data_IF_095505405763
#
_entry.id   IF_095505405763
#
_cell.length_a   1.000
_cell.length_b   1.000
_cell.length_c   1.000
_cell.angle_alpha   90.00
_cell.angle_beta   90.00
_cell.angle_gamma   90.00
#
_symmetry.space_group_name_H-M   'P 1'
#
loop_
_entity.id
_entity.type
_entity.pdbx_description
1 polymer ?
#
# COMPACT_ATOMS: atom_id res chain seq x y z
N UNK A 1 13.14 -23.17 -8.61
CA UNK A 1 13.96 -21.49 -7.82
C UNK A 1 12.96 -21.15 -7.10
N UNK A 2 13.13 -21.32 -5.71
CA UNK A 2 13.05 -20.79 -4.06
C UNK A 2 13.55 -20.31 -3.98
N UNK A 3 13.80 -18.63 -4.55
CA UNK A 3 14.27 -18.01 -4.07
C UNK A 3 13.36 -16.74 -4.09
N UNK A 4 12.53 -16.52 -3.34
CA UNK A 4 12.65 -14.69 -2.95
C UNK A 4 11.98 -14.71 -2.10
N UNK A 5 10.98 -15.35 -1.10
CA UNK A 5 10.11 -15.10 0.30
C UNK A 5 10.99 -14.67 1.31
N UNK A 6 12.15 -14.63 1.29
CA UNK A 6 12.76 -14.37 2.41
C UNK A 6 13.56 -12.96 3.33
N UNK A 7 13.51 -12.51 2.04
CA UNK A 7 14.38 -11.16 2.17
C UNK A 7 14.48 -10.18 2.87
N UNK A 8 12.53 -10.12 3.40
CA UNK A 8 12.13 -9.00 4.11
C UNK A 8 13.01 -9.31 5.48
N UNK A 9 12.36 -10.93 5.76
CA UNK A 9 12.90 -11.24 7.06
C UNK A 9 14.02 -11.16 7.42
N UNK A 10 15.26 -11.70 6.74
CA UNK A 10 16.25 -11.32 6.56
C UNK A 10 16.92 -10.22 6.42
N UNK A 11 16.19 -9.12 6.42
CA UNK A 11 16.78 -7.59 6.87
C UNK A 11 16.16 -7.06 7.99
N UNK A 12 15.33 -7.73 8.67
CA UNK A 12 15.25 -7.59 10.02
C UNK A 12 15.95 -8.71 11.19
N UNK A 13 16.60 -9.42 10.66
CA UNK A 13 17.28 -10.66 11.56
C UNK A 13 18.84 -9.60 11.23
N UNK A 14 19.65 -9.39 10.59
CA UNK A 14 20.23 -8.50 10.29
C UNK A 14 20.25 -7.40 11.03
N UNK A 15 19.33 -6.60 10.92
CA UNK A 15 19.45 -4.88 12.27
C UNK A 15 19.35 -5.34 13.55
N UNK A 16 18.83 -6.87 13.93
CA UNK A 16 18.81 -7.33 15.13
C UNK A 16 20.04 -7.97 15.61
N UNK A 17 21.16 -8.38 14.54
CA UNK A 17 22.48 -8.67 14.78
C UNK A 17 23.71 -7.92 15.01
N UNK A 18 23.31 -6.81 14.07
CA UNK A 18 23.98 -5.49 14.73
C UNK A 18 23.84 -4.86 15.78
N UNK A 19 22.19 -4.93 16.14
CA UNK A 19 21.89 -4.62 17.50
C UNK A 19 22.29 -5.51 18.47
N UNK A 20 22.85 -6.35 18.49
CA UNK A 20 23.13 -7.74 19.69
C UNK A 20 24.59 -6.72 19.64
N UNK A 21 25.66 -6.70 18.40
CA UNK A 21 26.87 -6.87 18.41
C UNK A 21 27.72 -5.51 19.27
N UNK A 22 26.47 -4.38 18.67
CA UNK A 22 26.41 -2.84 19.03
C UNK A 22 26.49 -3.26 20.96
N UNK A 23 25.61 -3.82 21.50
CA UNK A 23 25.58 -3.85 23.27
C UNK A 23 26.72 -4.83 23.68
N UNK A 24 26.91 -6.06 23.03
CA UNK A 24 27.98 -6.63 23.66
C UNK A 24 29.48 -5.77 23.36
N UNK A 25 29.77 -4.91 22.12
CA UNK A 25 30.84 -3.89 22.46
C UNK A 25 30.87 -2.66 23.32
N UNK A 26 29.56 -2.42 23.47
CA UNK A 26 29.17 -1.05 23.97
C UNK A 26 28.08 -1.26 25.38
N UNK A 27 28.50 -2.21 26.65
CA UNK A 27 27.94 -2.36 28.08
C UNK A 27 27.47 -1.03 28.54
N UNK A 28 27.49 -0.03 27.99
CA UNK A 28 27.28 1.39 29.01
C UNK A 28 26.25 1.90 27.98
N UNK A 29 26.05 1.20 27.13
CA UNK A 29 25.01 1.47 25.85
C UNK A 29 23.78 1.67 26.70
N UNK A 30 22.94 3.11 26.86
CA UNK A 30 22.06 3.36 27.30
C UNK A 30 21.09 2.38 26.87
N UNK A 31 20.09 1.82 28.14
CA UNK A 31 18.34 1.26 27.70
C UNK A 31 17.31 1.95 26.75
N UNK A 32 17.29 3.87 27.08
CA UNK A 32 16.70 4.33 25.90
C UNK A 32 16.73 4.26 24.90
N UNK A 33 18.57 4.27 24.07
CA UNK A 33 18.60 4.07 22.87
C UNK A 33 18.45 2.49 22.31
N UNK A 34 18.49 1.44 23.09
CA UNK A 34 18.69 0.39 23.14
C UNK A 34 16.82 0.24 22.65
N UNK A 35 15.90 0.72 23.41
CA UNK A 35 14.39 1.02 22.81
C UNK A 35 14.23 1.74 21.61
N UNK A 36 14.76 2.61 21.56
CA UNK A 36 14.61 3.25 19.84
C UNK A 36 14.83 2.60 18.72
N UNK A 37 16.17 2.17 19.14
CA UNK A 37 16.41 1.07 17.82
C UNK A 37 15.52 0.28 17.50
N UNK A 38 15.44 -0.40 18.71
CA UNK A 38 14.27 -1.66 18.37
C UNK A 38 12.60 -1.40 17.84
N UNK A 39 12.18 0.21 18.52
CA UNK A 39 11.21 1.18 18.14
C UNK A 39 11.12 1.09 16.53
N UNK A 40 12.52 1.30 16.00
CA UNK A 40 12.28 1.56 14.70
C UNK A 40 12.48 0.44 13.86
N UNK A 41 13.27 -0.67 14.22
CA UNK A 41 13.19 -2.39 13.70
C UNK A 41 11.87 -2.41 13.68
N UNK A 42 10.79 -2.18 14.65
CA UNK A 42 9.59 -2.73 14.94
C UNK A 42 8.73 -1.89 13.64
N UNK A 43 9.11 -0.65 13.80
CA UNK A 43 8.34 -0.12 12.64
C UNK A 43 8.75 -0.36 10.93
N UNK A 44 10.08 -0.79 11.13
CA UNK A 44 10.55 -0.94 9.39
C UNK A 44 10.01 -2.60 9.20
N UNK A 45 9.68 -3.66 10.39
CA UNK A 45 9.29 -4.88 9.61
C UNK A 45 8.08 -4.83 9.78
N UNK A 46 6.68 -4.06 10.45
CA UNK A 46 5.75 -3.40 10.22
C UNK A 46 5.16 -3.09 8.15
N UNK A 47 6.21 -1.78 8.16
CA UNK A 47 6.22 -1.57 6.99
C UNK A 47 6.48 -2.36 6.05
N UNK A 48 7.63 -3.50 6.11
CA UNK A 48 7.86 -4.20 5.12
C UNK A 48 6.72 -5.14 4.99
N UNK A 49 6.13 -5.31 6.22
CA UNK A 49 5.04 -6.93 6.05
C UNK A 49 3.41 -5.83 5.41
N UNK A 50 3.38 -4.90 4.99
CA UNK A 50 2.77 -4.28 4.44
C UNK A 50 2.82 -3.91 3.28
N UNK A 51 4.27 -3.74 2.56
CA UNK A 51 4.31 -3.63 1.61
C UNK A 51 4.84 -5.06 0.40
N UNK A 52 5.23 -5.94 1.37
CA UNK A 52 4.85 -7.53 0.70
C UNK A 52 3.37 -7.36 0.62
N UNK A 53 2.23 -6.93 1.09
CA UNK A 53 0.96 -7.32 0.51
C UNK A 53 1.07 -6.86 -1.10
N UNK A 54 1.04 -7.68 -1.78
CA UNK A 54 0.71 -7.16 -3.61
C UNK A 54 -0.53 -6.30 -3.27
N UNK A 55 -0.02 -5.28 -3.76
CA UNK A 55 -0.72 -4.42 -4.73
C UNK A 55 -1.10 -4.88 -5.89
N UNK A 56 -2.06 -5.93 -5.91
CA UNK A 56 -2.31 -6.04 -7.19
C UNK A 56 -2.84 -4.70 -7.87
N UNK A 57 -1.53 -5.00 -8.95
CA UNK A 57 -2.21 -3.71 -10.17
C UNK A 57 -3.34 -3.99 -11.13
N UNK A 58 -4.19 -3.05 -10.54
CA UNK A 58 -4.87 -2.72 -11.39
C UNK A 58 -4.65 -1.77 -12.27
N UNK A 59 -3.72 -1.92 -13.36
CA UNK A 59 -2.94 -1.26 -14.52
C UNK A 59 -3.54 -2.20 -16.11
N UNK A 60 -4.91 -2.47 -15.84
CA UNK A 60 -5.57 -2.78 -17.32
C UNK A 60 -6.84 -2.24 -17.52
N UNK A 61 -7.33 -1.05 -16.99
CA UNK A 61 -8.70 -0.36 -17.09
C UNK A 61 -8.31 0.81 -18.30
N UNK A 62 -8.46 0.89 -19.31
CA UNK A 62 -8.35 2.27 -19.85
C UNK A 62 -9.37 3.12 -19.60
N UNK A 63 -9.12 4.17 -19.66
CA UNK A 63 -9.57 5.49 -19.14
C UNK A 63 -10.77 5.81 -20.24
N UNK A 64 -11.98 5.04 -20.02
CA UNK A 64 -13.57 5.45 -20.85
C UNK A 64 -13.90 6.73 -19.92
N UNK A 65 -14.12 7.52 -20.58
CA UNK A 65 -14.35 9.22 -20.58
C UNK A 65 -16.12 8.47 -20.43
N UNK A 66 -16.55 8.57 -19.27
CA UNK A 66 -17.70 8.92 -18.28
C UNK A 66 -17.86 10.77 -18.64
N UNK A 67 -17.88 11.38 -19.37
CA UNK A 67 -18.41 12.56 -19.45
C UNK A 67 -19.37 12.48 -19.99
N UNK A 68 -20.45 13.39 -19.60
CA UNK A 68 -21.96 13.30 -20.22
C UNK A 68 -22.91 11.86 -20.53
N UNK A 69 -23.89 12.26 -19.11
CA UNK A 69 -25.07 12.40 -18.83
C UNK A 69 -25.72 11.95 -18.11
N UNK A 70 -26.99 13.08 -17.52
CA UNK A 70 -28.01 12.34 -16.56
C UNK A 70 -27.64 13.11 -15.17
N UNK A 71 -27.35 14.24 -15.07
CA UNK A 71 -28.22 14.58 -13.42
C UNK A 71 -29.23 15.87 -14.26
N UNK A 72 -29.80 15.84 -14.44
CA UNK A 72 -31.49 16.85 -14.14
C UNK A 72 -32.79 16.21 -14.31
N UNK A 73 -33.04 16.27 -13.09
CA UNK A 73 -35.09 16.23 -13.10
C UNK A 73 -35.73 17.16 -13.47
N UNK A 74 -36.69 16.80 -14.43
CA UNK A 74 -38.12 17.71 -14.64
C UNK A 74 -38.80 16.85 -15.65
N UNK A 75 -39.41 16.66 -14.79
CA UNK A 75 -41.37 17.18 -14.90
C UNK A 75 -41.90 17.29 -16.27
N UNK A 76 -43.12 16.41 -16.40
CA UNK A 76 -44.96 17.09 -17.34
C UNK A 76 -44.66 16.97 -18.23
N UNK A 77 -45.38 16.65 -19.29
CA UNK A 77 -46.79 16.98 -19.95
C UNK A 77 -45.92 17.20 -21.52
N UNK A 78 -46.57 16.58 -22.38
CA UNK A 78 -46.53 16.81 -24.32
C UNK A 78 -44.98 16.57 -24.93
N UNK A 79 -45.26 15.64 -25.65
CA UNK A 79 -45.46 16.03 -26.99
C UNK A 79 -45.54 14.55 -27.90
N UNK A 80 -46.53 13.52 -28.01
CA UNK A 80 -46.96 13.63 -29.25
C UNK A 80 -46.20 13.35 -30.09
N UNK A 81 -45.88 11.84 -30.54
CA UNK A 81 -45.82 10.78 -31.69
C UNK A 81 -45.94 11.91 -33.33
N UNK A 82 -45.00 11.59 -33.88
CA UNK A 82 -44.92 10.76 -35.32
C UNK A 82 -43.39 11.30 -35.83
N UNK A 83 -42.43 10.46 -36.25
CA UNK A 83 -42.07 10.37 -36.81
C UNK A 83 -42.46 9.14 -38.67
N UNK A 84 -42.80 9.82 -39.58
CA UNK A 84 -43.06 9.08 -40.56
C UNK A 84 -42.55 10.19 -41.54
N UNK A 85 -41.67 10.01 -42.41
CA UNK A 85 -41.30 9.28 -44.15
C UNK A 85 -42.39 9.52 -45.16
N UNK A 86 -42.05 10.88 -45.60
CA UNK A 86 -41.72 11.40 -46.99
C UNK A 86 -41.09 12.32 -47.62
#
# INVERSE_FOLDING_TARGET
>A
MQKDLNYPMMAIVNDLDALMTEIDENPQLSSWVVRLVLKSIKEKAKRMATETAPQSIYLNQPPYLDAFANSSTLNTSQIKVLRQLR
#
